data_IF_948850644693
#
_entry.id   IF_948850644693
#
_cell.length_a   1.000
_cell.length_b   1.000
_cell.length_c   1.000
_cell.angle_alpha   90.00
_cell.angle_beta   90.00
_cell.angle_gamma   90.00
#
_symmetry.space_group_name_H-M   'P 1'
#
loop_
_entity.id
_entity.type
_entity.pdbx_description
1 polymer ?
#
# COMPACT_ATOMS: atom_id res chain seq x y z
N UNK A 1 -6.35 -0.35 15.01
CA UNK A 1 -6.21 -0.36 13.23
C UNK A 1 -6.90 0.64 12.41
N UNK A 2 -7.47 1.46 12.22
CA UNK A 2 -8.32 2.47 11.89
C UNK A 2 -7.47 3.65 11.09
N UNK A 3 -6.55 4.03 12.43
CA UNK A 3 -6.04 4.81 12.41
C UNK A 3 -4.47 4.39 11.66
N UNK A 4 -3.95 3.30 12.41
CA UNK A 4 -2.50 2.48 11.71
C UNK A 4 -2.90 2.50 10.11
N UNK A 5 -3.83 1.68 9.82
CA UNK A 5 -4.17 1.51 8.04
C UNK A 5 -4.28 2.75 7.66
N UNK A 6 -4.71 3.82 8.22
CA UNK A 6 -4.85 5.33 7.28
C UNK A 6 -3.48 5.84 7.05
N UNK A 7 -2.60 5.91 8.58
CA UNK A 7 -1.00 6.30 8.22
C UNK A 7 -0.45 5.37 7.28
N UNK A 8 -0.70 4.18 7.48
CA UNK A 8 0.51 3.31 6.50
C UNK A 8 -0.36 3.72 4.88
N UNK A 9 -1.34 3.88 4.71
CA UNK A 9 -1.55 4.13 3.60
C UNK A 9 -1.83 5.52 2.89
N UNK A 10 -1.52 6.36 4.13
CA UNK A 10 -0.90 7.67 4.04
C UNK A 10 0.31 7.79 3.18
N UNK A 11 1.36 7.25 3.96
CA UNK A 11 3.04 7.14 3.74
C UNK A 11 3.06 6.42 2.71
N UNK A 12 2.36 5.56 2.27
CA UNK A 12 2.72 4.85 0.65
C UNK A 12 1.92 6.08 -0.53
N UNK A 13 0.87 6.54 -0.58
CA UNK A 13 -0.01 7.61 -1.09
C UNK A 13 1.21 9.06 -1.11
N UNK A 14 1.74 9.15 -0.17
CA UNK A 14 3.00 10.69 -0.33
C UNK A 14 4.24 9.50 -0.70
N UNK A 15 4.56 8.44 -0.83
CA UNK A 15 5.64 8.01 -1.13
C UNK A 15 6.06 8.18 -2.93
N UNK A 16 4.46 7.85 -3.19
CA UNK A 16 4.48 8.10 -4.83
C UNK A 16 4.46 9.09 -5.46
N UNK A 17 3.81 10.34 -4.41
CA UNK A 17 3.60 11.51 -5.00
C UNK A 17 4.93 12.48 -4.98
N UNK A 18 5.80 11.64 -4.11
CA UNK A 18 7.22 12.44 -3.99
C UNK A 18 8.01 11.90 -4.60
N UNK A 19 7.75 10.59 -5.52
CA UNK A 19 8.66 9.79 -6.38
C UNK A 19 8.49 9.99 -7.66
N UNK A 20 7.02 10.48 -8.01
CA UNK A 20 6.60 10.34 -9.54
C UNK A 20 7.74 11.23 -10.28
N UNK A 21 7.84 10.97 -11.21
CA UNK A 21 8.35 11.80 -12.43
C UNK A 21 7.43 12.19 -13.24
N UNK A 22 7.82 13.18 -13.91
CA UNK A 22 6.87 14.12 -15.42
C UNK A 22 5.30 13.15 -15.24
N UNK A 23 5.00 13.53 -13.33
CA UNK A 23 3.22 13.77 -13.11
C UNK A 23 2.76 12.34 -13.49
N UNK A 24 3.22 11.16 -13.56
CA UNK A 24 3.07 9.52 -13.85
C UNK A 24 1.70 9.42 -13.44
N UNK A 25 1.29 10.11 -12.11
CA UNK A 25 0.26 10.22 -11.28
C UNK A 25 -0.44 11.29 -11.26
N UNK A 26 -1.77 12.03 -11.30
CA UNK A 26 -2.61 12.57 -10.71
C UNK A 26 -2.93 12.65 -9.29
N UNK A 27 -3.20 13.70 -8.87
CA UNK A 27 -3.84 13.88 -7.40
C UNK A 27 -4.66 13.19 -6.94
N UNK A 28 -6.14 12.94 -8.07
CA UNK A 28 -7.24 12.01 -7.92
C UNK A 28 -6.58 10.36 -8.01
N UNK A 29 -5.59 10.42 -8.77
CA UNK A 29 -5.22 8.74 -9.23
C UNK A 29 -4.69 8.83 -7.44
N UNK A 30 -4.30 9.10 -6.69
CA UNK A 30 -3.11 9.07 -5.72
C UNK A 30 -4.29 8.90 -4.20
N UNK A 31 -5.24 9.98 -4.78
CA UNK A 31 -6.37 9.92 -3.63
C UNK A 31 -7.46 8.35 -3.60
N UNK A 32 -7.36 7.99 -4.98
CA UNK A 32 -8.07 6.78 -5.06
C UNK A 32 -7.43 5.83 -4.45
N UNK A 33 -5.88 5.23 -5.39
CA UNK A 33 -5.05 4.45 -4.94
C UNK A 33 -5.33 4.37 -3.11
N UNK A 34 -5.07 5.00 -2.76
CA UNK A 34 -4.99 5.79 -0.61
C UNK A 34 -6.16 5.04 -0.07
N UNK A 35 -7.48 5.43 -0.97
CA UNK A 35 -8.82 5.07 -0.48
C UNK A 35 -9.02 3.31 -0.90
N UNK A 36 -8.55 3.00 -1.92
CA UNK A 36 -8.84 1.84 -2.17
C UNK A 36 -8.07 0.28 -1.06
N UNK A 37 -6.43 0.88 -1.19
CA UNK A 37 -5.52 0.37 -0.51
C UNK A 37 -5.87 0.26 1.33
N UNK A 38 -6.49 1.06 1.55
CA UNK A 38 -7.16 1.65 2.81
C UNK A 38 -8.46 0.19 2.86
N UNK A 39 -9.25 -0.24 1.94
CA UNK A 39 -10.93 -1.14 1.92
C UNK A 39 -9.70 -2.39 1.72
N UNK A 40 -8.73 -2.55 1.22
CA UNK A 40 -8.22 -3.59 0.66
C UNK A 40 -7.32 -4.32 2.64
N UNK A 41 -6.35 -2.91 2.71
CA UNK A 41 -5.86 -3.52 4.43
C UNK A 41 -7.22 -3.85 5.29
N UNK A 42 -8.03 -3.21 5.35
CA UNK A 42 -9.38 -3.43 6.73
C UNK A 42 -9.74 -4.76 6.40
N UNK A 43 -9.98 -5.06 5.04
CA UNK A 43 -10.91 -6.26 4.25
C UNK A 43 -9.37 -7.20 5.14
N UNK A 44 -8.52 -7.57 4.55
CA UNK A 44 -7.10 -8.18 4.89
C UNK A 44 -7.01 -8.70 6.47
N UNK A 45 -7.06 -7.58 7.13
CA UNK A 45 -6.73 -7.29 8.86
C UNK A 45 -8.08 -7.67 9.51
N UNK A 46 -8.98 -7.94 9.31
CA UNK A 46 -10.70 -8.05 10.16
C UNK A 46 -10.09 -8.90 11.33
N UNK A 47 -9.31 -10.06 10.61
CA UNK A 47 -9.92 -11.13 11.87
C UNK A 47 -8.19 -11.12 11.98
N UNK A 48 -7.41 -10.52 12.03
CA UNK A 48 -5.75 -10.47 12.92
C UNK A 48 -5.45 -9.62 12.51
N UNK A 49 -6.20 -8.83 13.77
CA UNK A 49 -6.06 -7.49 14.66
C UNK A 49 -5.89 -7.85 16.10
N UNK A 50 -5.06 -7.78 17.16
CA UNK A 50 -5.33 -8.03 18.27
C UNK A 50 -5.22 -7.16 19.12
N UNK A 51 -5.88 -6.43 19.87
CA UNK A 51 -5.45 -5.13 21.22
C UNK A 51 -4.47 -5.90 22.29
N UNK A 52 -4.71 -6.96 22.51
CA UNK A 52 -4.25 -7.64 23.69
C UNK A 52 -2.38 -8.00 23.43
N UNK A 53 -2.84 -8.53 21.94
CA UNK A 53 -1.21 -8.94 21.56
C UNK A 53 -1.11 -8.09 20.36
N UNK A 54 -0.70 -6.84 20.15
CA UNK A 54 0.17 -6.24 19.08
C UNK A 54 0.56 -7.23 18.22
N UNK A 55 1.44 -7.81 18.78
CA UNK A 55 2.44 -8.52 17.76
C UNK A 55 1.94 -9.86 17.19
N UNK A 56 0.89 -10.29 17.42
CA UNK A 56 0.34 -11.80 16.55
C UNK A 56 -0.01 -11.16 15.87
N UNK A 57 -0.10 -12.23 15.07
CA UNK A 57 -0.39 -11.99 13.15
C UNK A 57 0.30 -10.82 12.81
N UNK A 58 1.63 -9.99 13.50
CA UNK A 58 2.33 -9.03 12.66
C UNK A 58 2.40 -9.52 11.38
N UNK A 59 3.50 -10.47 11.21
CA UNK A 59 4.09 -11.12 10.06
C UNK A 59 2.62 -11.26 8.76
N UNK A 60 1.82 -11.83 9.02
CA UNK A 60 0.83 -11.82 8.57
C UNK A 60 0.16 -10.65 7.53
N UNK A 61 -0.10 -9.55 8.85
CA UNK A 61 -0.34 -7.54 8.21
C UNK A 61 0.65 -6.92 7.71
N UNK A 62 2.31 -7.39 7.60
CA UNK A 62 3.32 -7.12 7.08
C UNK A 62 3.21 -6.90 5.33
N UNK A 63 3.36 -5.47 5.00
CA UNK A 63 3.64 -5.23 3.47
C UNK A 63 4.82 -4.82 3.05
N UNK A 64 5.13 -5.93 2.26
CA UNK A 64 6.47 -6.20 1.61
C UNK A 64 6.09 -5.88 0.50
N UNK A 65 7.71 -5.13 -0.18
CA UNK A 65 7.92 -4.20 -1.20
C UNK A 65 9.51 -4.81 -1.47
N UNK A 66 9.43 -5.84 -2.16
CA UNK A 66 10.67 -6.53 -3.00
C UNK A 66 11.60 -6.16 -4.86
N UNK A 67 12.36 -6.33 -4.71
CA UNK A 67 12.70 -5.98 -6.22
C UNK A 67 12.00 -7.18 -7.16
N UNK A 68 11.09 -8.36 -7.10
CA UNK A 68 10.62 -9.18 -8.07
C UNK A 68 9.00 -9.15 -7.81
N UNK A 69 8.72 -8.82 -6.55
CA UNK A 69 7.40 -9.15 -5.89
C UNK A 69 6.58 -7.83 -5.06
N UNK A 70 5.67 -7.62 -5.39
CA UNK A 70 5.03 -6.10 -4.98
C UNK A 70 4.11 -6.95 -3.95
N UNK A 71 3.80 -6.11 -2.67
CA UNK A 71 2.70 -6.53 -2.03
C UNK A 71 1.23 -7.01 -2.54
N UNK A 72 0.73 -8.25 -2.72
CA UNK A 72 -0.57 -8.43 -3.27
C UNK A 72 -1.55 -7.32 -2.95
N UNK A 73 -1.02 -6.59 -1.84
CA UNK A 73 -2.40 -5.11 -1.37
C UNK A 73 -2.26 -4.15 -2.00
N UNK A 74 -1.04 -4.49 -2.82
CA UNK A 74 -0.57 -3.12 -3.71
C UNK A 74 -1.35 -3.15 -4.53
N UNK A 75 -0.76 -4.33 -5.29
CA UNK A 75 -1.17 -4.56 -6.83
C UNK A 75 -3.04 -4.47 -6.97
N UNK A 76 -3.23 -5.48 -5.58
CA UNK A 76 -4.99 -5.18 -5.54
C UNK A 76 -5.53 -3.68 -5.24
N UNK A 77 -4.87 -2.94 -4.92
CA UNK A 77 -5.16 -1.84 -4.94
C UNK A 77 -5.01 -0.69 -5.78
N UNK A 78 -3.79 -1.06 -6.51
CA UNK A 78 -3.56 -0.35 -7.90
C UNK A 78 -4.82 -0.81 -8.91
N UNK A 79 -4.92 -2.21 -9.31
CA UNK A 79 -5.62 -2.02 -10.24
C UNK A 79 -7.04 -1.98 -10.03
N UNK A 80 -8.01 -1.84 -8.68
CA UNK A 80 -9.28 -1.25 -8.34
C UNK A 80 -9.03 -0.04 -8.84
N UNK A 81 -7.81 0.70 -9.19
CA UNK A 81 -7.50 2.45 -9.30
C UNK A 81 -7.51 2.28 -10.95
N UNK A 82 -7.47 1.31 -11.64
CA UNK A 82 -6.66 1.39 -13.23
C UNK A 82 -5.42 1.94 -13.25
N UNK A 83 -4.52 1.63 -12.26
CA UNK A 83 -3.10 2.06 -12.12
C UNK A 83 -2.21 0.98 -12.60
N UNK A 84 -1.01 1.23 -13.44
CA UNK A 84 -0.79 -0.14 -14.19
C UNK A 84 0.32 -0.17 -12.59
N UNK A 85 0.22 -1.45 -12.38
CA UNK A 85 1.05 -1.98 -11.45
C UNK A 85 2.63 -2.29 -10.92
N UNK A 86 3.28 -1.86 -12.86
CA UNK A 86 4.36 -1.67 -13.20
C UNK A 86 4.51 -0.30 -12.40
N UNK A 87 4.20 1.05 -12.60
CA UNK A 87 4.41 1.78 -12.49
C UNK A 87 4.30 2.35 -10.79
N UNK A 88 3.58 1.59 -10.31
CA UNK A 88 3.38 1.55 -8.57
C UNK A 88 4.87 1.26 -8.37
N UNK A 89 5.35 -0.44 -8.90
CA UNK A 89 6.33 -0.57 -8.74
C UNK A 89 7.60 -0.14 -8.57
N UNK A 90 7.80 0.83 -10.19
CA UNK A 90 8.68 1.84 -10.30
C UNK A 90 8.99 2.85 -9.32
N UNK A 91 8.33 3.32 -8.80
CA UNK A 91 8.33 4.29 -7.90
C UNK A 91 8.20 3.67 -6.59
N UNK A 92 8.05 2.70 -5.37
CA UNK A 92 8.61 2.18 -4.32
C UNK A 92 9.88 1.93 -4.59
N UNK A 93 10.30 2.23 -3.08
CA UNK A 93 12.16 1.67 -3.35
C UNK A 93 12.38 0.19 -3.16
N UNK A 94 12.87 -0.05 -3.95
CA UNK A 94 13.64 -1.18 -4.03
C UNK A 94 14.60 -1.33 -3.07
N UNK A 95 14.93 -2.70 -2.41
CA UNK A 95 15.30 -3.58 -1.42
C UNK A 95 16.80 -3.69 -2.31
N UNK A 96 18.20 -3.31 -1.31
CA UNK A 96 19.51 -3.53 -1.61
C UNK A 96 19.60 -4.57 -1.35
N UNK A 97 20.02 -5.83 -2.61
CA UNK A 97 20.28 -7.05 -2.87
C UNK A 97 21.52 -6.99 -1.60
#
# INVERSE_FOLDING_TARGET
MKVEINSAADFLMNLLRVRQQENSLNETQLHSFRGSLITVLQEKFRDHWYIENPRKGSGFRCIRVNTEISDPCIAKAANNCRIGTRVIRELLPQGKK
#
